data_IF_407862429442
#
_entry.id   IF_407862429442
#
_cell.length_a   1.000
_cell.length_b   1.000
_cell.length_c   1.000
_cell.angle_alpha   90.00
_cell.angle_beta   90.00
_cell.angle_gamma   90.00
#
_symmetry.space_group_name_H-M   'P 1'
#
loop_
_entity.id
_entity.type
_entity.pdbx_description
1 polymer ?
#
# COMPACT_ATOMS: atom_id res chain seq x y z
N UNK A 1 -52.42 -9.17 -2.75
CA UNK A 1 -51.63 -8.18 -3.79
C UNK A 1 -50.39 -7.88 -2.22
N UNK A 2 -49.27 -7.85 -2.71
CA UNK A 2 -48.31 -7.70 -1.86
C UNK A 2 -47.27 -5.77 -2.39
N UNK A 3 -47.67 -5.48 -1.37
CA UNK A 3 -47.26 -4.14 -0.79
C UNK A 3 -45.73 -3.83 -1.88
N UNK A 4 -46.58 -2.80 -2.87
CA UNK A 4 -45.11 -2.29 -3.53
C UNK A 4 -44.39 -1.79 -2.99
N UNK A 5 -44.82 -1.00 -1.72
CA UNK A 5 -43.90 -0.14 -0.29
C UNK A 5 -42.87 -1.00 -0.15
N UNK A 6 -42.70 -1.98 -0.06
CA UNK A 6 -41.39 -2.55 0.73
C UNK A 6 -40.51 -3.17 -0.12
N UNK A 7 -40.80 -3.00 -1.33
CA UNK A 7 -39.39 -3.22 -2.45
C UNK A 7 -38.27 -1.71 -2.97
N UNK A 8 -39.01 -0.65 -2.16
CA UNK A 8 -38.42 0.43 -2.35
C UNK A 8 -37.45 0.89 -1.81
N UNK A 9 -37.89 0.37 0.17
CA UNK A 9 -37.23 0.55 1.35
C UNK A 9 -35.44 -0.52 1.31
N UNK A 10 -35.38 -1.45 0.37
CA UNK A 10 -33.87 -1.52 1.21
C UNK A 10 -33.20 -1.40 -0.80
N UNK A 11 -33.14 -0.43 -1.33
CA UNK A 11 -32.91 1.05 -2.26
C UNK A 11 -31.70 2.22 -1.68
N UNK A 12 -32.22 2.45 -0.25
CA UNK A 12 -31.92 3.39 1.02
C UNK A 12 -30.44 2.66 1.63
N UNK A 13 -29.82 2.43 0.82
CA UNK A 13 -28.66 1.85 1.57
C UNK A 13 -27.33 3.58 1.33
N UNK A 14 -27.74 3.58 2.83
CA UNK A 14 -26.98 4.84 2.41
C UNK A 14 -25.80 5.29 1.54
N UNK A 15 -26.09 6.75 0.96
CA UNK A 15 -25.78 6.99 -0.23
C UNK A 15 -23.82 6.98 -0.01
N UNK A 16 -23.19 6.60 0.45
CA UNK A 16 -21.88 6.49 1.18
C UNK A 16 -20.97 6.76 -0.16
N UNK A 17 -20.58 8.76 0.03
CA UNK A 17 -19.62 8.60 -0.42
C UNK A 17 -18.39 8.18 -1.11
N UNK A 18 -17.78 7.35 -2.22
CA UNK A 18 -16.77 6.66 -2.90
C UNK A 18 -15.26 7.36 -2.74
N UNK A 19 -14.39 6.45 -2.25
CA UNK A 19 -12.74 7.04 -1.87
C UNK A 19 -12.19 6.54 -3.01
N UNK A 20 -11.38 7.17 -3.69
CA UNK A 20 -10.36 7.17 -4.26
C UNK A 20 -9.21 6.20 -3.91
N UNK A 21 -8.70 5.53 -4.29
CA UNK A 21 -7.64 4.70 -4.50
C UNK A 21 -6.20 5.10 -5.23
N UNK A 22 -5.56 5.73 -4.60
CA UNK A 22 -4.26 6.27 -4.88
C UNK A 22 -3.25 4.78 -5.30
N UNK A 23 -2.71 4.78 -6.46
CA UNK A 23 -1.41 4.55 -6.83
C UNK A 23 -0.06 5.42 -6.11
N UNK A 24 1.04 4.67 -5.41
CA UNK A 24 2.15 5.61 -5.44
C UNK A 24 3.51 4.65 -5.74
N UNK A 25 4.12 5.38 -6.86
CA UNK A 25 5.52 4.61 -7.73
C UNK A 25 6.51 4.61 -7.21
N UNK A 26 6.65 4.39 -6.39
CA UNK A 26 8.20 5.12 -6.40
C UNK A 26 9.67 5.22 -6.97
N UNK A 27 10.28 5.98 -6.91
CA UNK A 27 11.43 5.85 -7.96
C UNK A 27 12.62 4.92 -7.28
N UNK A 28 12.36 3.35 -7.85
CA UNK A 28 12.81 2.31 -6.99
C UNK A 28 13.89 1.59 -8.63
N UNK A 29 15.15 2.29 -8.64
CA UNK A 29 16.15 1.47 -9.35
C UNK A 29 16.48 -0.26 -9.45
N UNK A 30 16.33 -0.50 -8.15
CA UNK A 30 16.36 -1.71 -7.60
C UNK A 30 15.66 -3.23 -8.00
N UNK A 31 13.65 -2.42 -7.79
CA UNK A 31 12.99 -2.88 -7.95
C UNK A 31 11.82 -2.14 -9.20
N UNK A 32 12.17 -3.28 -10.19
CA UNK A 32 11.07 -2.14 -11.05
C UNK A 32 9.49 -2.38 -11.34
N UNK A 33 9.38 -3.37 -10.22
CA UNK A 33 7.39 -3.49 -9.57
C UNK A 33 7.03 -3.33 -8.50
N UNK A 34 7.40 -2.41 -7.64
CA UNK A 34 7.22 -1.69 -6.32
C UNK A 34 5.76 -1.06 -6.60
N UNK A 35 4.53 -1.90 -6.27
CA UNK A 35 3.38 -1.24 -6.45
C UNK A 35 2.87 -0.81 -5.06
N UNK A 36 2.78 -0.12 -4.78
CA UNK A 36 1.92 0.79 -3.43
C UNK A 36 0.59 1.55 -3.53
N UNK A 37 -0.24 1.00 -2.67
CA UNK A 37 -1.51 1.61 -2.96
C UNK A 37 -1.66 2.58 -1.41
N UNK A 38 -2.46 3.66 -1.89
CA UNK A 38 -2.59 4.68 -0.69
C UNK A 38 -4.31 4.88 -0.85
N UNK A 39 -5.18 4.96 0.69
CA UNK A 39 -6.14 5.13 1.07
C UNK A 39 -6.18 5.89 2.02
N UNK A 40 -6.19 7.04 1.01
CA UNK A 40 -7.36 8.35 1.90
C UNK A 40 -8.09 8.09 3.25
N UNK A 41 -7.81 8.74 4.45
CA UNK A 41 -9.07 8.72 5.56
C UNK A 41 -9.89 9.99 4.88
N UNK A 42 -11.47 9.15 5.98
CA UNK A 42 -12.29 10.25 5.75
C UNK A 42 -12.14 11.50 5.94
N UNK A 43 -12.03 12.67 5.81
CA UNK A 43 -12.23 14.04 6.04
C UNK A 43 -13.30 14.01 7.14
N UNK A 44 -12.92 14.84 8.19
CA UNK A 44 -14.48 14.59 9.01
C UNK A 44 -15.32 15.99 8.63
N UNK A 45 -14.24 17.09 8.14
CA UNK A 45 -14.78 18.31 7.55
C UNK A 45 -16.00 18.47 6.48
N UNK A 46 -15.67 17.64 5.32
CA UNK A 46 -15.97 17.30 4.16
C UNK A 46 -15.62 16.37 3.50
N UNK A 47 -16.46 14.99 3.17
CA UNK A 47 -16.45 13.51 2.73
C UNK A 47 -16.06 13.97 1.12
N UNK A 48 -16.31 14.90 0.77
CA UNK A 48 -15.46 15.29 -0.56
C UNK A 48 -14.04 15.28 -0.57
N UNK A 49 -14.22 15.99 0.16
CA UNK A 49 -12.37 16.03 0.31
C UNK A 49 -11.43 15.17 0.62
N UNK A 50 -10.52 14.92 0.07
CA UNK A 50 -9.73 13.45 0.63
C UNK A 50 -8.64 13.94 0.90
N UNK A 51 -8.15 13.22 2.54
CA UNK A 51 -7.15 13.60 3.72
C UNK A 51 -5.98 13.33 2.85
N UNK A 52 -4.94 14.05 2.98
CA UNK A 52 -2.94 14.13 2.87
C UNK A 52 -3.24 12.51 3.73
N UNK A 53 -3.74 12.36 4.86
CA UNK A 53 -3.35 11.01 5.58
C UNK A 53 -4.46 9.86 5.34
N UNK A 54 -3.37 8.66 5.62
CA UNK A 54 -4.86 7.27 5.31
C UNK A 54 -3.76 6.38 5.68
N UNK A 55 -4.42 5.19 4.85
CA UNK A 55 -3.40 4.09 4.98
C UNK A 55 -2.77 3.74 3.74
N UNK A 56 -1.27 3.42 3.90
CA UNK A 56 -0.68 2.84 2.91
C UNK A 56 -0.43 1.40 2.54
N UNK A 57 -0.97 0.80 1.75
CA UNK A 57 -0.60 -1.13 1.42
C UNK A 57 0.58 -1.04 0.72
N UNK A 58 1.79 -1.72 1.27
CA UNK A 58 2.48 -1.75 -0.23
C UNK A 58 3.67 -3.08 0.47
N UNK A 59 4.35 -3.07 -0.86
CA UNK A 59 5.59 -4.69 -0.85
C UNK A 59 6.85 -4.03 -0.18
N UNK A 60 7.20 -4.64 0.83
CA UNK A 60 9.01 -4.13 1.20
C UNK A 60 9.96 -5.39 1.16
N UNK A 61 11.08 -4.87 1.04
CA UNK A 61 11.69 -5.87 1.03
C UNK A 61 12.60 -5.70 0.42
N UNK A 62 13.30 -7.07 -0.04
CA UNK A 62 14.83 -7.20 -1.38
C UNK A 62 14.72 -8.30 -2.05
N UNK A 63 15.85 -8.42 -2.99
CA UNK A 63 15.87 -9.69 -4.06
C UNK A 63 16.10 -10.89 -3.02
N UNK A 64 17.06 -10.57 -1.58
CA UNK A 64 17.71 -11.66 -0.81
C UNK A 64 16.85 -12.21 -0.02
N UNK A 65 16.33 -11.50 1.06
CA UNK A 65 15.32 -11.77 1.76
C UNK A 65 13.56 -12.06 1.79
N UNK A 66 13.67 -11.90 0.10
CA UNK A 66 12.13 -11.35 -0.87
C UNK A 66 11.49 -10.58 0.32
N UNK A 67 10.11 -10.48 -0.09
CA UNK A 67 9.45 -9.42 0.38
C UNK A 67 7.97 -9.92 0.79
N UNK A 68 7.17 -8.43 1.91
CA UNK A 68 6.33 -8.79 2.51
C UNK A 68 5.78 -7.69 1.52
N UNK A 69 4.18 -7.98 2.40
CA UNK A 69 3.09 -7.00 2.52
C UNK A 69 2.81 -6.19 4.34
N UNK A 70 2.85 -5.17 3.68
CA UNK A 70 3.21 -3.70 4.99
C UNK A 70 1.72 -2.75 5.40
N UNK A 71 1.33 -2.84 5.79
CA UNK A 71 0.40 -2.23 6.27
C UNK A 71 0.70 -0.98 6.90
N UNK A 72 0.63 0.81 6.58
CA UNK A 72 1.13 1.58 7.66
C UNK A 72 0.16 2.71 7.56
N UNK A 73 -0.37 2.36 8.68
CA UNK A 73 -1.67 3.48 9.40
C UNK A 73 -1.20 5.12 9.30
N UNK A 74 -2.16 6.00 9.24
CA UNK A 74 -1.77 7.18 9.90
C UNK A 74 -0.47 7.60 8.85
N UNK A 75 -0.20 6.81 7.76
CA UNK A 75 0.48 7.84 6.46
C UNK A 75 0.11 8.96 5.84
N UNK A 76 1.24 9.91 5.43
CA UNK A 76 0.90 10.87 5.47
C UNK A 76 2.08 11.42 3.68
N UNK A 77 1.12 11.67 2.27
CA UNK A 77 1.23 11.72 1.58
C UNK A 77 2.42 12.87 0.91
N UNK A 78 1.90 13.61 2.16
CA UNK A 78 2.38 14.93 1.24
C UNK A 78 3.82 15.13 2.40
N UNK A 79 4.39 14.27 3.17
CA UNK A 79 5.26 14.14 3.85
C UNK A 79 6.61 13.52 3.05
N UNK A 80 6.08 12.19 2.62
CA UNK A 80 6.37 11.50 1.75
C UNK A 80 7.76 11.92 0.41
N UNK A 81 8.31 13.10 0.67
CA UNK A 81 8.97 14.04 -0.45
C UNK A 81 9.78 13.04 -2.01
N UNK A 82 9.82 11.52 -1.71
CA UNK A 82 10.43 10.37 -2.86
C UNK A 82 9.17 10.29 -3.81
N UNK A 83 7.83 10.46 -3.01
CA UNK A 83 6.89 9.97 -4.09
C UNK A 83 5.89 11.16 -4.49
N UNK A 84 6.82 12.57 -3.69
CA UNK A 84 5.96 13.87 -4.35
C UNK A 84 5.47 13.93 -5.83
N UNK A 85 4.40 14.14 -6.75
CA UNK A 85 4.42 13.96 -8.16
C UNK A 85 4.39 12.42 -8.86
N UNK A 86 4.00 11.57 -8.02
CA UNK A 86 4.13 10.17 -8.50
C UNK A 86 2.65 9.10 -7.69
N UNK A 87 2.28 9.91 -7.43
CA UNK A 87 1.16 9.35 -6.89
C UNK A 87 -0.28 9.53 -7.59
N UNK A 88 -1.52 8.37 -7.93
CA UNK A 88 -1.57 8.88 -8.95
C UNK A 88 -3.29 8.38 -8.84
N UNK A 89 -4.36 8.48 -9.03
CA UNK A 89 -5.71 8.16 -8.96
C UNK A 89 -5.89 6.79 -9.67
N UNK A 90 -5.47 5.95 -8.83
CA UNK A 90 -5.96 4.58 -9.72
C UNK A 90 -7.82 4.14 -9.82
N UNK A 91 -8.45 3.70 -8.90
CA UNK A 91 -10.12 3.64 -9.26
C UNK A 91 -10.75 4.36 -8.16
N UNK A 92 -12.00 4.40 -7.76
CA UNK A 92 -12.93 4.82 -7.01
C UNK A 92 -13.73 3.62 -6.34
N UNK A 93 -13.71 3.50 -5.00
CA UNK A 93 -14.52 2.27 -4.93
C UNK A 93 -15.41 3.06 -3.49
N UNK A 94 -16.31 2.23 -3.28
CA UNK A 94 -17.40 2.40 -2.14
C UNK A 94 -17.02 2.19 -0.99
N UNK A 95 -17.60 3.26 -0.05
CA UNK A 95 -16.61 3.35 1.02
C UNK A 95 -16.75 2.27 2.00
N UNK A 96 -18.08 1.38 1.81
CA UNK A 96 -18.29 0.10 2.40
C UNK A 96 -17.41 -1.00 2.59
N UNK A 97 -16.56 -0.87 1.27
CA UNK A 97 -15.70 -1.83 1.17
C UNK A 97 -13.98 -1.70 1.37
N UNK A 98 -14.12 -0.15 2.38
CA UNK A 98 -13.35 -0.04 2.88
C UNK A 98 -12.68 0.57 4.64
N UNK A 99 -14.33 0.38 5.10
CA UNK A 99 -14.34 0.65 6.45
C UNK A 99 -14.13 -0.71 7.04
N UNK A 100 -13.60 -0.38 8.35
CA UNK A 100 -13.08 -1.29 9.21
C UNK A 100 -13.88 -2.54 9.36
N UNK A 101 -14.12 -3.76 9.32
CA UNK A 101 -14.96 -4.82 9.95
C UNK A 101 -14.41 -5.27 11.61
N UNK A 102 -14.51 -3.67 12.17
CA UNK A 102 -14.96 -3.58 13.60
C UNK A 102 -13.49 -4.11 14.33
N UNK A 103 -13.34 -3.64 15.55
CA UNK A 103 -12.63 -3.35 16.59
C UNK A 103 -11.19 -3.90 16.76
N UNK A 104 -10.43 -3.25 16.33
CA UNK A 104 -9.35 -2.94 16.39
C UNK A 104 -8.70 -3.08 18.02
N UNK A 105 -7.85 -3.55 18.60
CA UNK A 105 -7.58 -3.83 20.08
C UNK A 105 -6.19 -3.19 19.91
N UNK A 106 -5.63 -2.86 19.13
CA UNK A 106 -4.03 -2.51 18.76
C UNK A 106 -3.89 -1.60 19.94
N UNK A 107 -3.74 -1.43 21.20
CA UNK A 107 -2.80 -0.25 21.32
C UNK A 107 -1.51 0.21 20.88
N UNK A 108 -1.28 1.29 20.80
CA UNK A 108 -0.17 1.91 19.58
C UNK A 108 1.30 1.67 20.49
N UNK A 109 1.17 1.16 21.48
CA UNK A 109 2.36 1.04 22.33
C UNK A 109 3.72 -0.29 21.73
N UNK A 110 2.95 -1.25 20.90
CA UNK A 110 3.89 -2.19 20.09
C UNK A 110 4.30 -2.14 18.77
N UNK A 111 3.53 -0.45 18.19
CA UNK A 111 3.77 -0.83 16.79
C UNK A 111 5.35 -0.37 16.11
N UNK A 112 6.01 -0.65 15.27
CA UNK A 112 6.91 0.08 14.92
C UNK A 112 6.53 1.50 13.91
N UNK A 113 6.93 2.37 14.21
CA UNK A 113 7.08 3.55 13.77
C UNK A 113 8.00 4.12 12.45
N UNK A 114 7.24 4.73 11.59
CA UNK A 114 7.67 4.72 10.11
C UNK A 114 9.06 6.36 10.18
N UNK A 115 9.69 6.72 9.51
CA UNK A 115 10.51 7.73 10.07
C UNK A 115 9.39 8.71 8.87
N UNK A 116 8.94 10.04 9.62
CA UNK A 116 8.15 10.86 9.62
C UNK A 116 8.81 11.53 7.55
N UNK A 117 10.10 12.03 7.31
CA UNK A 117 10.31 11.85 6.33
C UNK A 117 10.35 10.72 4.75
N UNK A 118 9.63 10.13 5.35
CA UNK A 118 8.79 8.94 4.08
C UNK A 118 7.49 8.85 4.13
N UNK A 119 6.75 9.59 5.12
CA UNK A 119 5.18 9.89 5.59
C UNK A 119 4.49 9.13 5.99
N UNK A 120 5.90 8.80 7.67
CA UNK A 120 5.54 8.73 8.97
C UNK A 120 4.25 7.76 9.04
N UNK A 121 4.03 7.70 10.59
CA UNK A 121 2.27 6.30 10.32
C UNK A 121 3.35 4.94 11.23
N UNK A 122 2.50 4.31 11.44
CA UNK A 122 3.00 2.84 12.13
C UNK A 122 2.58 1.69 11.32
N UNK A 123 3.26 0.64 11.17
CA UNK A 123 3.18 -0.30 10.69
C UNK A 123 2.17 -1.50 11.75
N UNK A 124 1.14 -1.71 10.84
CA UNK A 124 -0.55 -2.19 11.66
C UNK A 124 0.18 -4.28 10.89
N UNK A 125 0.22 -5.17 11.71
CA UNK A 125 -0.28 -6.43 11.33
C UNK A 125 -1.48 -7.13 11.09
N UNK A 126 -2.82 -6.05 11.16
CA UNK A 126 -4.06 -6.58 11.46
C UNK A 126 -4.50 -5.96 9.68
N UNK A 127 -5.09 -7.08 9.35
CA UNK A 127 -6.48 -6.50 8.00
C UNK A 127 -7.32 -6.24 8.72
N UNK A 128 -7.38 -4.78 9.02
CA UNK A 128 -9.05 -4.18 9.41
C UNK A 128 -10.18 -4.21 8.21
N UNK A 129 -9.53 -3.83 6.87
CA UNK A 129 -10.79 -4.13 6.26
C UNK A 129 -10.97 -5.01 4.82
N UNK A 130 -12.11 -5.05 4.18
CA UNK A 130 -12.78 -6.38 3.34
C UNK A 130 -11.30 -5.97 2.45
N UNK A 131 -11.17 -4.55 1.80
CA UNK A 131 -10.20 -4.40 0.97
C UNK A 131 -8.48 -4.87 1.32
N UNK A 132 -8.40 -4.51 2.69
CA UNK A 132 -6.62 -4.77 3.16
C UNK A 132 -6.83 -6.34 2.87
N UNK A 133 -7.62 -7.12 3.32
CA UNK A 133 -7.95 -8.74 3.37
C UNK A 133 -7.45 -9.25 1.79
N UNK A 134 -8.35 -8.86 1.05
CA UNK A 134 -8.06 -8.93 -0.82
C UNK A 134 -6.78 -8.73 -1.00
N UNK A 135 -6.03 -7.24 -0.59
CA UNK A 135 -4.73 -6.99 -0.81
C UNK A 135 -3.55 -8.43 -0.19
N UNK A 136 -3.82 -8.80 1.04
CA UNK A 136 -3.46 -9.77 1.58
C UNK A 136 -3.44 -11.10 1.05
N UNK A 137 -4.40 -11.60 -0.20
CA UNK A 137 -4.46 -12.73 -0.76
C UNK A 137 -3.51 -12.39 -2.24
N UNK A 138 -2.68 -11.11 -2.48
CA UNK A 138 -1.80 -11.22 -3.69
C UNK A 138 -0.68 -11.56 -2.85
N UNK A 139 -0.18 -12.58 -2.92
CA UNK A 139 1.68 -12.81 -2.81
C UNK A 139 2.76 -11.56 -3.15
N UNK A 140 3.30 -11.65 -2.13
CA UNK A 140 4.67 -11.17 -2.23
C UNK A 140 5.78 -11.61 -3.25
N UNK A 141 6.40 -10.92 -3.71
CA UNK A 141 7.29 -11.92 -4.73
C UNK A 141 8.39 -12.31 -3.97
N UNK A 142 8.51 -13.67 -4.72
CA UNK A 142 9.58 -14.21 -3.70
C UNK A 142 10.99 -13.63 -4.01
N UNK A 143 11.96 -14.08 -3.34
CA UNK A 143 13.46 -13.90 -3.49
C UNK A 143 13.65 -14.13 -5.05
N UNK A 144 14.45 -13.38 -5.13
CA UNK A 144 14.80 -13.27 -7.00
C UNK A 144 16.03 -14.93 -6.81
N UNK A 145 15.59 -15.53 -7.65
CA UNK A 145 16.56 -16.69 -8.19
C UNK A 145 17.97 -16.71 -9.37
N UNK A 146 17.63 -14.99 -9.33
CA UNK A 146 19.59 -14.60 -10.03
C UNK A 146 20.12 -14.56 -8.98
N UNK A 147 21.30 -15.12 -8.96
CA UNK A 147 22.61 -14.76 -8.16
C UNK A 147 23.03 -12.98 -7.60
N UNK A 148 22.32 -12.38 -6.78
CA UNK A 148 22.60 -11.47 -6.36
C UNK A 148 24.46 -11.76 -6.00
N UNK A 149 25.49 -11.30 -6.91
CA UNK A 149 26.93 -11.60 -6.73
C UNK A 149 27.64 -11.58 -4.90
N UNK A 150 27.65 -12.70 -4.61
CA UNK A 150 27.74 -12.76 -3.39
C UNK A 150 29.60 -12.48 -3.65
N UNK A 151 29.83 -11.49 -2.91
CA UNK A 151 31.21 -10.87 -2.69
C UNK A 151 32.71 -12.00 -3.10
N UNK A 152 32.82 -11.82 -4.20
CA UNK A 152 33.84 -12.48 -5.19
C UNK A 152 34.93 -11.55 -3.73
N UNK A 153 36.00 -12.89 -3.78
CA UNK A 153 36.92 -12.43 -2.36
C UNK A 153 37.73 -11.11 -3.13
N UNK A 154 38.20 -10.25 -2.44
CA UNK A 154 38.91 -8.76 -2.94
C UNK A 154 40.06 -9.35 -3.69
N UNK A 155 40.42 -10.32 -4.70
CA UNK A 155 41.36 -9.79 -5.63
C UNK A 155 41.15 -9.60 -6.83
N UNK A 156 41.75 -9.11 -7.46
CA UNK A 156 41.74 -8.69 -9.09
C UNK A 156 40.38 -7.61 -9.37
N UNK A 157 40.80 -6.68 -9.94
CA UNK A 157 40.52 -5.16 -11.27
C UNK A 157 39.70 -3.99 -10.74
N UNK A 158 40.29 -3.21 -10.27
CA UNK A 158 39.60 -2.09 -10.88
C UNK A 158 39.20 -1.51 -12.48
N UNK A 159 37.84 -1.47 -12.48
CA UNK A 159 37.48 -1.14 -14.01
C UNK A 159 35.50 -1.59 -13.62
N UNK A 160 34.98 -0.54 -13.56
CA UNK A 160 33.69 -0.42 -13.02
C UNK A 160 32.52 -1.89 -13.40
N UNK A 161 32.08 -1.94 -11.85
CA UNK A 161 31.01 -3.14 -11.93
C UNK A 161 30.11 -2.62 -12.72
N UNK A 162 29.96 -4.08 -13.19
CA UNK A 162 28.44 -3.72 -14.49
C UNK A 162 27.41 -3.68 -13.27
N UNK A 163 26.68 -2.20 -13.64
CA UNK A 163 25.06 -1.82 -13.44
C UNK A 163 24.62 -3.25 -13.76
N UNK A 164 24.06 -3.89 -12.71
CA UNK A 164 23.28 -5.01 -13.28
C UNK A 164 21.76 -4.49 -13.33
N UNK A 165 21.78 -3.88 -14.62
CA UNK A 165 20.42 -3.60 -15.01
C UNK A 165 19.06 -4.64 -15.27
N UNK A 166 18.18 -4.68 -14.29
CA UNK A 166 17.17 -5.70 -14.21
C UNK A 166 16.40 -5.98 -15.05
N UNK A 167 16.23 -7.10 -15.90
CA UNK A 167 15.29 -7.66 -16.59
C UNK A 167 13.96 -8.55 -15.69
N UNK A 168 13.81 -7.57 -14.45
CA UNK A 168 12.96 -8.71 -13.55
C UNK A 168 11.83 -7.94 -14.07
N UNK A 169 11.25 -8.92 -15.48
CA UNK A 169 9.73 -8.93 -15.23
C UNK A 169 9.69 -10.71 -15.04
N UNK A 170 9.64 -10.32 -13.32
CA UNK A 170 8.75 -11.72 -12.73
C UNK A 170 7.23 -11.06 -12.80
N UNK A 171 6.91 -12.09 -13.85
CA UNK A 171 5.39 -12.13 -14.12
C UNK A 171 4.35 -12.48 -12.99
N UNK A 172 3.49 -12.29 -12.75
CA UNK A 172 2.54 -12.33 -12.21
C UNK A 172 1.63 -13.25 -13.47
#
# INVERSE_FOLDING_TARGET
MADQAQLQSVEEGSRQVPRTIHVLVPPSRLFAAHWSLFLPDVNNGDPKQESNTGTRIHVVGDRLGGFQLEIVRGYDAQKDRILQGRIFALASVPQQHLQPCQASSESPQDCQSKDDNEGGGFISEEFRSPFEIVCSLVEAPGPSLNRVSQQQPADERVGRRPKSEVKDCQWW
#
